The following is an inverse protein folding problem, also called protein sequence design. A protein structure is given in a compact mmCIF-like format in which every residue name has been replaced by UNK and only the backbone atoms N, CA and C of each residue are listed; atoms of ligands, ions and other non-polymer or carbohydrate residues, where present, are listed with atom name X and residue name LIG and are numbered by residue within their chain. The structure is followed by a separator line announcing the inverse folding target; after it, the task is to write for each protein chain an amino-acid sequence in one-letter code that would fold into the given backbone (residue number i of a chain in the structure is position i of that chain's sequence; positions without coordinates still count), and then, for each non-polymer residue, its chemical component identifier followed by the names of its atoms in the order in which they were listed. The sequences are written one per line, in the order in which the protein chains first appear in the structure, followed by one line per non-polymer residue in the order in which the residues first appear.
data_IF_512440949038
#
_entry.id   IF_512440949038
#
_cell.length_a   1.000
_cell.length_b   1.000
_cell.length_c   1.000
_cell.angle_alpha   90.00
_cell.angle_beta   90.00
_cell.angle_gamma   90.00
#
_symmetry.space_group_name_H-M   'P 1'
#
loop_
_entity.id
_entity.type
_entity.pdbx_description
1 polymer ?
#
# COMPACT_ATOMS: atom_id res chain seq x y z
N UNK A 1 -25.75 13.82 -37.76
CA UNK A 1 -24.49 13.03 -37.13
C UNK A 1 -24.24 14.26 -36.39
N UNK A 2 -24.30 13.78 -34.90
CA UNK A 2 -23.89 14.90 -33.86
C UNK A 2 -22.05 14.21 -33.21
N UNK A 3 -21.51 15.12 -33.91
CA UNK A 3 -19.86 14.75 -33.51
C UNK A 3 -20.04 15.34 -32.12
N UNK A 4 -20.10 14.70 -30.64
CA UNK A 4 -19.86 15.40 -29.77
C UNK A 4 -18.22 15.37 -29.93
N UNK A 5 -17.59 16.88 -28.98
CA UNK A 5 -16.58 17.05 -28.83
C UNK A 5 -15.59 15.81 -27.86
N UNK A 6 -14.07 15.08 -27.84
CA UNK A 6 -13.33 14.65 -27.22
C UNK A 6 -13.59 15.32 -26.12
N UNK A 7 -13.69 14.07 -25.11
CA UNK A 7 -13.48 14.54 -23.46
C UNK A 7 -12.28 15.64 -22.90
N UNK A 8 -12.59 16.70 -22.40
CA UNK A 8 -11.26 17.36 -22.13
C UNK A 8 -10.75 16.44 -20.99
N UNK A 9 -9.35 16.58 -21.09
CA UNK A 9 -8.23 15.94 -20.56
C UNK A 9 -8.31 16.23 -19.19
N UNK A 10 -8.38 15.30 -18.37
CA UNK A 10 -8.60 15.70 -16.48
C UNK A 10 -7.50 16.15 -16.18
N UNK A 11 -7.19 16.90 -14.99
CA UNK A 11 -6.87 18.19 -14.37
C UNK A 11 -5.34 17.19 -14.14
N UNK A 12 -5.52 15.80 -13.89
CA UNK A 12 -4.55 14.69 -13.50
C UNK A 12 -4.12 14.20 -15.20
N UNK A 13 -4.07 14.51 -16.20
CA UNK A 13 -3.71 14.16 -17.63
C UNK A 13 -2.48 15.03 -17.81
N UNK A 14 -2.94 16.44 -17.20
CA UNK A 14 -2.10 17.68 -17.54
C UNK A 14 -0.78 17.77 -16.92
N UNK A 15 -0.76 17.04 -15.42
CA UNK A 15 -0.13 17.08 -14.18
C UNK A 15 0.76 15.56 -14.01
N UNK A 16 0.18 14.61 -14.61
CA UNK A 16 1.12 13.37 -14.80
C UNK A 16 2.99 13.63 -14.80
N UNK A 17 3.51 12.86 -13.57
CA UNK A 17 4.87 12.81 -13.75
C UNK A 17 5.18 12.15 -15.47
N UNK A 18 5.86 12.99 -15.84
CA UNK A 18 6.59 12.66 -17.46
C UNK A 18 7.99 12.37 -17.20
N UNK A 19 8.44 11.11 -17.39
CA UNK A 19 10.20 10.94 -17.73
C UNK A 19 10.33 11.59 -18.17
N UNK A 20 11.57 12.24 -17.22
CA UNK A 20 12.88 12.60 -17.84
C UNK A 20 14.11 12.17 -18.01
N UNK A 21 14.90 12.15 -18.89
CA UNK A 21 16.28 11.53 -18.64
C UNK A 21 17.27 12.75 -18.50
N UNK A 22 17.60 12.63 -17.58
CA UNK A 22 19.38 13.21 -16.99
C UNK A 22 19.26 14.47 -16.27
N UNK A 23 19.79 14.66 -14.92
CA UNK A 23 20.87 15.14 -14.56
C UNK A 23 20.72 16.53 -14.21
N UNK A 24 20.47 16.74 -12.87
CA UNK A 24 21.08 18.44 -12.28
C UNK A 24 21.23 17.87 -10.89
N UNK A 25 22.62 18.82 -10.52
CA UNK A 25 23.22 18.63 -9.39
C UNK A 25 22.44 18.92 -8.22
N UNK A 26 22.37 18.22 -6.82
CA UNK A 26 22.15 18.86 -5.73
C UNK A 26 22.99 19.44 -4.79
N UNK A 27 23.01 20.70 -4.15
CA UNK A 27 23.27 21.24 -3.03
C UNK A 27 22.57 20.81 -2.25
N UNK A 28 23.54 20.77 -0.23
CA UNK A 28 23.32 20.26 0.50
C UNK A 28 22.01 20.82 1.19
N UNK A 29 20.75 20.57 1.47
CA UNK A 29 19.88 21.06 1.92
C UNK A 29 18.53 20.88 1.24
N UNK A 30 18.70 20.83 -0.21
CA UNK A 30 17.30 20.71 -0.80
C UNK A 30 16.82 19.42 -0.81
N UNK A 31 15.63 19.44 -0.28
CA UNK A 31 14.71 17.99 -0.43
C UNK A 31 14.38 17.96 -1.64
N UNK A 32 14.09 16.83 -2.43
CA UNK A 32 13.89 17.20 -3.79
C UNK A 32 12.43 16.89 -3.90
N UNK A 33 11.53 17.83 -4.66
CA UNK A 33 10.08 17.99 -4.62
C UNK A 33 9.60 16.72 -5.74
N UNK A 34 10.68 16.57 -6.15
CA UNK A 34 10.22 15.49 -7.59
C UNK A 34 9.14 14.44 -6.99
N UNK A 35 8.17 13.90 -7.71
CA UNK A 35 7.29 13.22 -7.85
C UNK A 35 7.57 12.07 -8.87
N UNK A 36 8.75 11.97 -9.44
CA UNK A 36 9.25 10.90 -10.59
C UNK A 36 9.05 9.88 -9.88
N UNK A 37 8.53 8.51 -10.63
CA UNK A 37 8.81 7.65 -10.19
C UNK A 37 9.83 7.14 -10.77
N UNK A 38 11.07 6.38 -9.46
CA UNK A 38 12.22 5.50 -9.75
C UNK A 38 12.07 4.33 -10.18
N UNK A 39 13.27 4.06 -10.47
CA UNK A 39 13.70 1.92 -10.95
C UNK A 39 13.85 1.70 -9.52
N UNK A 40 13.83 0.71 -9.30
CA UNK A 40 13.88 -0.20 -7.71
C UNK A 40 15.16 -1.23 -8.22
N UNK A 41 16.30 -1.10 -7.69
CA UNK A 41 16.82 -2.33 -7.77
C UNK A 41 16.52 -3.40 -7.44
N UNK A 42 17.00 -4.80 -7.52
CA UNK A 42 17.16 -5.89 -7.03
C UNK A 42 18.12 -6.26 -5.86
N UNK A 43 17.75 -6.86 -5.43
CA UNK A 43 19.18 -7.58 -4.34
C UNK A 43 19.61 -8.56 -4.66
N UNK A 44 21.40 -8.87 -5.02
CA UNK A 44 21.93 -10.05 -5.03
C UNK A 44 22.21 -10.94 -4.13
N UNK A 45 22.09 -12.06 -4.46
CA UNK A 45 22.78 -13.24 -3.48
C UNK A 45 22.06 -13.66 -2.16
N UNK A 46 22.46 -14.53 -1.50
CA UNK A 46 21.65 -14.85 -0.03
C UNK A 46 21.35 -13.64 1.11
N UNK A 47 19.84 -13.58 1.55
CA UNK A 47 19.61 -12.93 2.03
C UNK A 47 20.27 -12.93 3.99
N UNK A 48 20.74 -11.74 4.54
CA UNK A 48 21.69 -11.78 5.38
C UNK A 48 23.21 -11.65 5.78
N UNK A 49 23.37 -12.20 4.45
CA UNK A 49 24.97 -12.34 3.64
C UNK A 49 25.80 -11.01 3.92
N UNK A 50 27.24 -11.00 4.11
CA UNK A 50 27.75 -9.87 4.29
C UNK A 50 28.10 -9.68 2.45
N UNK A 51 27.81 -8.20 2.78
CA UNK A 51 28.66 -7.14 1.38
C UNK A 51 27.61 -6.90 0.64
N UNK A 52 27.44 -5.45 0.64
CA UNK A 52 26.28 -4.66 0.20
C UNK A 52 25.52 -4.77 -0.74
N UNK A 53 25.71 -5.64 -1.20
CA UNK A 53 24.20 -5.99 -2.71
C UNK A 53 23.67 -7.48 -1.73
N UNK A 54 23.77 -7.73 -0.99
CA UNK A 54 22.68 -9.03 -0.26
C UNK A 54 21.47 -8.26 0.65
N UNK A 55 20.56 -8.75 -0.18
CA UNK A 55 19.04 -8.26 1.60
C UNK A 55 19.20 -8.29 2.35
N UNK A 56 19.12 -7.14 3.25
CA UNK A 56 20.40 -6.98 5.08
C UNK A 56 19.41 -7.83 5.77
N UNK A 57 18.24 -8.33 5.74
CA UNK A 57 17.70 -9.20 6.57
C UNK A 57 16.37 -9.92 5.87
N UNK A 58 15.85 -10.97 6.22
CA UNK A 58 14.62 -11.25 6.19
C UNK A 58 13.41 -10.60 6.24
N UNK A 59 12.81 -10.67 5.02
CA UNK A 59 10.75 -9.93 5.32
C UNK A 59 9.60 -11.34 5.40
N UNK A 60 9.33 -11.84 6.33
CA UNK A 60 8.02 -12.25 6.64
C UNK A 60 6.81 -11.38 6.84
N UNK A 61 5.63 -11.47 5.81
CA UNK A 61 4.49 -10.17 6.55
C UNK A 61 2.88 -11.49 6.19
N UNK A 62 2.65 -11.13 7.34
CA UNK A 62 1.16 -11.33 7.73
C UNK A 62 0.15 -11.31 6.62
N UNK A 63 -0.85 -12.52 5.95
CA UNK A 63 -1.17 -11.79 5.23
C UNK A 63 -2.83 -11.19 5.30
N UNK A 64 -2.72 -10.97 6.66
CA UNK A 64 -3.82 -9.60 7.65
C UNK A 64 -3.31 -8.66 7.53
N UNK A 65 -2.12 -8.56 7.46
CA UNK A 65 -1.35 -7.08 6.98
C UNK A 65 -1.92 -6.56 5.82
N UNK A 66 -1.27 -7.82 4.47
CA UNK A 66 -1.56 -7.77 3.34
C UNK A 66 -3.25 -7.08 3.20
N UNK A 67 -4.12 -8.01 3.66
CA UNK A 67 -5.42 -7.43 3.49
C UNK A 67 -6.00 -6.40 3.82
N UNK A 68 -5.68 -5.68 5.20
CA UNK A 68 -5.69 -4.57 5.58
C UNK A 68 -5.09 -3.61 4.93
N UNK A 69 -3.71 -3.47 4.36
CA UNK A 69 -3.17 -2.17 2.90
C UNK A 69 -4.39 -2.48 1.84
N UNK A 70 -4.25 -3.48 1.50
CA UNK A 70 -5.03 -3.92 -0.03
C UNK A 70 -6.46 -3.04 0.40
N UNK A 71 -7.48 -3.57 1.07
CA UNK A 71 -8.30 -2.67 1.58
C UNK A 71 -8.51 -1.10 1.96
N UNK A 72 -7.81 -1.09 2.81
CA UNK A 72 -7.72 0.41 3.02
C UNK A 72 -6.80 1.43 1.52
N UNK A 73 -6.51 0.80 0.78
CA UNK A 73 -5.93 1.49 -0.50
C UNK A 73 -7.25 1.87 -1.24
N UNK A 74 -8.09 0.71 -1.23
CA UNK A 74 -9.22 1.29 -2.36
C UNK A 74 -10.21 1.66 -1.42
N UNK A 75 -10.05 1.99 -1.09
CA UNK A 75 -11.25 3.03 0.01
C UNK A 75 -10.88 4.81 -0.44
N UNK A 76 -9.51 5.25 -1.20
CA UNK A 76 -9.97 6.70 -1.44
C UNK A 76 -9.05 6.76 -2.89
N UNK A 77 -9.39 7.50 -3.34
CA UNK A 77 -9.22 8.41 -4.95
C UNK A 77 -7.46 9.28 -4.78
N UNK A 78 -7.11 9.78 -3.11
CA UNK A 78 -5.75 9.86 -2.51
C UNK A 78 -5.57 9.03 -2.21
N UNK A 79 -4.04 9.06 -2.21
CA UNK A 79 -3.24 8.45 -1.57
C UNK A 79 -3.25 8.41 0.26
N UNK A 80 -3.56 7.07 0.58
CA UNK A 80 -3.94 6.81 1.95
C UNK A 80 -2.67 6.22 2.77
N UNK A 81 -2.46 6.66 4.09
CA UNK A 81 -0.88 5.59 4.84
C UNK A 81 -1.23 5.29 6.00
N UNK A 82 -0.48 4.52 6.07
CA UNK A 82 -0.61 3.80 7.67
C UNK A 82 1.37 3.23 8.20
N UNK A 83 0.87 2.67 9.26
CA UNK A 83 2.26 2.06 10.01
C UNK A 83 2.06 0.73 10.12
N UNK A 84 3.32 -0.28 10.18
CA UNK A 84 3.37 -1.76 9.88
C UNK A 84 3.68 -2.20 11.25
N UNK A 85 3.38 -2.79 12.27
CA UNK A 85 3.26 -3.52 13.77
C UNK A 85 3.70 -4.79 13.45
N UNK A 86 4.78 -5.16 13.85
CA UNK A 86 5.66 -6.11 13.76
C UNK A 86 6.92 -6.46 15.23
N UNK A 87 7.45 -7.78 14.38
CA UNK A 87 9.27 -7.78 15.40
C UNK A 87 9.87 -8.00 14.76
N UNK A 88 11.59 -7.64 14.72
CA UNK A 88 12.60 -7.50 14.23
C UNK A 88 13.74 -8.34 15.75
N UNK A 89 13.95 -9.48 15.23
CA UNK A 89 14.90 -10.01 15.24
C UNK A 89 16.63 -9.96 14.81
N UNK A 90 17.23 -8.75 15.90
CA UNK A 90 18.37 -8.71 15.36
C UNK A 90 19.79 -9.92 15.03
N UNK A 91 19.56 -10.87 15.75
CA UNK A 91 20.43 -12.13 15.65
C UNK A 91 19.95 -13.13 14.31
N UNK A 92 19.02 -13.66 14.23
CA UNK A 92 18.42 -13.89 12.83
C UNK A 92 18.51 -13.33 11.46
N UNK A 93 18.46 -11.69 11.91
CA UNK A 93 17.87 -10.59 10.75
C UNK A 93 16.90 -10.86 10.23
N UNK A 94 15.58 -11.05 11.13
CA UNK A 94 13.94 -11.76 10.85
C UNK A 94 13.22 -10.34 11.35
N UNK A 95 12.66 -9.47 10.00
CA UNK A 95 11.54 -8.82 10.24
C UNK A 95 10.77 -9.13 9.75
N UNK A 96 9.55 -9.67 11.03
CA UNK A 96 8.20 -10.02 10.80
C UNK A 96 7.26 -8.80 10.63
N UNK A 97 6.31 -8.60 9.58
CA UNK A 97 5.33 -7.79 9.95
C UNK A 97 4.01 -8.23 10.31
N UNK A 98 3.62 -8.04 11.40
CA UNK A 98 2.34 -8.59 11.93
C UNK A 98 1.08 -7.86 11.60
N UNK A 99 1.14 -6.98 11.64
CA UNK A 99 -0.65 -5.86 11.24
C UNK A 99 0.08 -4.54 10.77
N UNK A 100 -0.81 -4.15 9.66
CA UNK A 100 -0.92 -3.06 9.27
C UNK A 100 -2.17 -2.07 10.02
N UNK A 101 -1.86 -0.78 10.05
CA UNK A 101 -2.64 0.32 11.13
C UNK A 101 -2.63 1.39 10.33
N UNK A 102 -3.90 1.18 9.57
CA UNK A 102 -4.45 2.93 9.04
C UNK A 102 -4.33 3.58 10.20
N UNK A 103 -4.05 4.92 9.46
CA UNK A 103 -3.51 5.98 9.86
C UNK A 103 -4.66 7.02 9.37
N UNK A 104 -4.92 8.21 9.75
CA UNK A 104 -5.16 9.26 9.06
C UNK A 104 -4.25 10.10 7.90
N UNK A 105 -4.25 10.98 6.79
CA UNK A 105 -3.29 11.55 6.70
C UNK A 105 -3.69 13.36 7.21
N UNK A 106 -2.28 14.02 7.11
CA UNK A 106 -2.47 15.48 7.93
C UNK A 106 -3.46 16.26 6.79
N UNK A 107 -3.79 17.08 7.94
CA UNK A 107 -4.74 18.28 6.97
C UNK A 107 -4.23 19.14 6.06
N UNK A 108 -4.81 19.44 4.74
CA UNK A 108 -4.46 20.13 3.53
C UNK A 108 -3.54 19.58 2.77
N UNK A 109 -3.19 17.83 2.98
CA UNK A 109 -2.42 16.94 2.62
C UNK A 109 -3.38 16.00 1.01
N UNK A 110 -4.04 17.19 0.28
CA UNK A 110 -5.35 17.13 -0.38
C UNK A 110 -3.96 16.59 -1.75
N UNK A 111 -2.87 16.81 -1.59
CA UNK A 111 -2.18 16.47 -2.62
C UNK A 111 -2.10 15.14 -3.21
N UNK A 112 -2.26 15.14 -4.46
CA UNK A 112 -1.96 13.37 -5.07
C UNK A 112 -0.79 13.32 -5.38
N UNK A 113 0.19 12.94 -4.39
CA UNK A 113 1.43 13.21 -5.09
C UNK A 113 2.16 12.92 -3.49
N UNK A 114 1.66 13.44 -2.35
CA UNK A 114 2.63 13.05 -1.42
C UNK A 114 1.71 12.78 0.17
N UNK A 115 1.98 12.25 0.76
CA UNK A 115 1.16 11.62 1.98
C UNK A 115 1.92 11.71 2.68
N UNK A 116 1.23 12.56 4.03
CA UNK A 116 2.67 12.56 5.36
C UNK A 116 1.22 11.84 6.70
N UNK A 117 1.88 11.25 7.55
CA UNK A 117 0.73 10.96 9.03
C UNK A 117 1.02 12.01 9.13
N UNK A 118 -0.73 12.11 10.09
CA UNK A 118 -0.59 12.74 10.84
C UNK A 118 -0.28 12.43 12.23
N UNK A 119 0.35 13.68 12.89
CA UNK A 119 0.80 13.03 14.31
C UNK A 119 0.40 12.57 15.28
N UNK A 120 -1.20 12.97 15.49
CA UNK A 120 -1.86 12.58 16.23
C UNK A 120 -2.83 11.49 16.26
N UNK A 121 -2.68 10.52 14.73
CA UNK A 121 -3.06 9.06 14.27
C UNK A 121 -2.24 8.27 14.73
N UNK A 122 -0.66 8.79 14.48
CA UNK A 122 0.58 8.12 14.90
C UNK A 122 0.71 8.08 16.37
N UNK A 123 0.31 8.76 17.20
CA UNK A 123 0.61 8.62 18.61
C UNK A 123 -0.27 6.95 19.18
N UNK A 124 -2.08 7.38 18.40
CA UNK A 124 -2.85 6.06 19.10
C UNK A 124 -2.23 5.50 18.27
N UNK A 125 -1.65 5.05 16.89
CA UNK A 125 -1.72 3.50 16.50
C UNK A 125 -0.75 3.32 17.46
N UNK A 126 0.69 4.14 17.46
CA UNK A 126 1.89 3.20 18.50
C UNK A 126 1.60 2.34 19.64
N UNK A 127 0.40 3.23 20.37
CA UNK A 127 0.02 2.95 21.23
C UNK A 127 -0.85 1.54 21.58
N UNK A 128 -1.88 1.69 20.51
CA UNK A 128 -2.13 0.04 19.97
C UNK A 128 -1.02 -0.83 19.38
N UNK A 129 -0.47 -0.89 18.58
CA UNK A 129 0.77 -1.51 18.84
C UNK A 129 1.46 -2.16 19.85
N UNK A 130 1.75 -0.82 20.87
CA UNK A 130 2.58 -1.74 22.40
C UNK A 130 1.36 -1.89 22.74
N UNK A 131 0.26 -1.98 22.87
CA UNK A 131 -0.57 -2.80 23.53
C UNK A 131 -0.60 -4.74 23.21
N UNK A 132 -0.37 -4.51 21.23
CA UNK A 132 -0.69 -5.52 20.98
C UNK A 132 0.91 -6.54 20.90
N UNK A 133 2.23 -5.77 21.88
CA UNK A 133 3.32 -6.11 22.02
C UNK A 133 4.30 -5.79 21.10
N UNK A 134 3.67 -4.90 19.84
CA UNK A 134 4.66 -4.98 18.95
C UNK A 134 4.89 -3.45 18.77
N UNK A 135 6.77 -3.29 18.07
CA UNK A 135 6.45 -2.39 17.49
C UNK A 135 6.72 -2.18 16.03
N UNK A 136 6.28 -0.38 15.97
CA UNK A 136 6.90 -0.07 14.24
C UNK A 136 8.13 -0.76 13.50
N UNK A 137 7.78 -1.42 12.36
CA UNK A 137 8.64 -2.11 11.81
C UNK A 137 8.81 -1.36 10.22
N UNK A 138 7.74 -0.69 10.23
CA UNK A 138 7.47 -0.14 8.71
C UNK A 138 6.62 0.86 8.61
N UNK A 139 6.07 1.01 7.17
CA UNK A 139 4.88 2.38 6.68
C UNK A 139 4.77 1.56 5.61
N UNK A 140 3.35 2.13 4.98
CA UNK A 140 3.00 1.44 3.73
C UNK A 140 1.88 2.84 3.26
N UNK A 141 1.93 3.25 2.24
CA UNK A 141 1.03 4.06 1.31
C UNK A 141 0.09 3.59 0.30
N UNK A 142 -1.01 4.29 -0.59
CA UNK A 142 -1.40 3.67 -1.74
C UNK A 142 -0.80 4.62 -3.03
N UNK A 143 -0.76 4.27 -4.51
CA UNK A 143 -0.66 4.76 -5.64
C UNK A 143 -1.72 4.43 -6.22
N UNK A 144 -3.43 5.11 -5.88
CA UNK A 144 -4.31 5.04 -6.68
C UNK A 144 -4.42 3.93 -7.55
N UNK A 145 -4.28 5.22 -8.91
CA UNK A 145 -4.76 4.90 -10.49
C UNK A 145 -3.35 4.59 -11.12
N UNK A 146 -1.90 4.46 -10.21
CA UNK A 146 -0.67 4.22 -11.15
C UNK A 146 0.33 3.34 -10.64
N UNK A 147 1.32 3.38 -10.80
CA UNK A 147 2.30 2.23 -11.09
C UNK A 147 2.53 2.33 -9.36
N UNK A 148 2.84 1.12 -8.37
CA UNK A 148 3.16 1.46 -7.47
C UNK A 148 4.66 1.42 -7.47
N UNK A 149 5.53 2.11 -7.87
CA UNK A 149 6.54 2.13 -7.76
C UNK A 149 6.90 3.79 -6.66
N UNK A 150 8.20 3.65 -5.74
CA UNK A 150 8.30 4.76 -5.33
C UNK A 150 8.99 5.61 -6.00
N UNK A 151 8.44 7.27 -5.57
CA UNK A 151 8.59 8.85 -5.65
C UNK A 151 10.48 8.87 -5.29
N UNK A 152 10.76 9.73 -5.82
CA UNK A 152 11.90 10.33 -5.17
C UNK A 152 12.03 10.82 -3.78
N UNK A 153 10.30 11.57 -3.58
CA UNK A 153 10.21 12.23 -2.05
C UNK A 153 9.72 10.39 -0.96
N UNK A 154 9.42 9.31 -1.73
CA UNK A 154 9.34 8.25 -0.89
C UNK A 154 10.37 7.53 -0.75
N UNK A 155 11.36 8.10 -1.05
CA UNK A 155 12.86 7.01 -0.49
C UNK A 155 13.10 7.85 -0.05
N UNK A 156 13.36 9.71 -0.08
CA UNK A 156 13.72 10.11 0.90
C UNK A 156 13.07 10.11 2.29
N UNK A 157 11.64 9.41 2.45
CA UNK A 157 10.97 9.39 3.33
C UNK A 157 11.59 8.27 4.31
N UNK A 158 11.11 7.59 3.09
CA UNK A 158 12.09 5.84 3.42
C UNK A 158 13.77 5.91 4.21
N UNK A 159 14.40 6.69 3.90
CA UNK A 159 15.57 7.01 4.05
C UNK A 159 15.32 7.20 5.81
N UNK A 160 14.77 8.53 6.18
CA UNK A 160 14.37 9.27 7.35
C UNK A 160 14.08 8.22 8.39
N UNK A 161 12.91 7.42 7.99
CA UNK A 161 12.44 6.08 8.58
C UNK A 161 13.65 5.10 8.86
N UNK A 162 14.02 4.86 8.28
CA UNK A 162 15.44 3.62 8.40
C UNK A 162 16.28 4.09 9.10
N UNK A 163 16.89 5.08 9.09
CA UNK A 163 17.83 5.94 10.19
C UNK A 163 17.09 6.12 11.86
N UNK A 164 15.80 6.23 11.74
CA UNK A 164 15.06 6.61 13.15
C UNK A 164 15.28 4.79 13.31
N UNK A 165 14.92 3.86 12.62
CA UNK A 165 14.82 2.51 13.07
C UNK A 165 16.40 1.70 13.15
N UNK A 166 17.29 2.85 13.06
CA UNK A 166 18.77 2.24 12.88
C UNK A 166 19.08 1.78 14.27
N UNK A 167 19.77 0.40 14.04
CA UNK A 167 20.20 -0.55 15.13
C UNK A 167 21.89 0.27 15.16
N UNK A 168 22.58 0.78 16.04
CA UNK A 168 23.68 1.56 15.92
C UNK A 168 25.14 0.22 15.87
N UNK A 169 24.31 -0.68 16.93
CA UNK A 169 25.08 -1.91 17.04
C UNK A 169 25.34 -2.86 16.07
N UNK A 170 24.55 -3.20 15.32
CA UNK A 170 24.27 -4.00 14.29
C UNK A 170 24.51 -2.92 12.70
N UNK A 171 24.59 -1.95 12.36
CA UNK A 171 24.46 -1.37 11.50
C UNK A 171 23.26 -1.18 10.76
N UNK A 172 22.01 -2.85 11.20
CA UNK A 172 20.92 -2.59 10.73
C UNK A 172 19.95 -1.47 10.64
N UNK A 173 19.35 -1.09 9.78
CA UNK A 173 18.08 -0.03 9.55
C UNK A 173 17.02 -1.23 9.07
N UNK A 174 16.11 -2.04 10.12
CA UNK A 174 15.08 -2.61 10.44
C UNK A 174 13.66 -2.12 9.65
N UNK A 175 13.42 -1.44 8.60
CA UNK A 175 12.48 -0.89 8.42
C UNK A 175 12.17 -1.21 6.93
N UNK A 176 10.90 -1.35 6.70
CA UNK A 176 10.34 -1.87 5.14
C UNK A 176 9.05 -0.45 4.81
N UNK A 177 9.39 -0.64 3.58
CA UNK A 177 8.40 0.89 2.84
C UNK A 177 7.44 -0.20 2.03
N UNK A 178 6.12 -0.04 2.09
CA UNK A 178 5.30 -0.80 1.07
C UNK A 178 4.01 -0.22 0.35
N UNK A 179 4.03 -0.18 -0.91
CA UNK A 179 3.11 0.89 -1.57
C UNK A 179 2.15 0.08 -2.40
N UNK A 180 0.66 0.32 -2.27
CA UNK A 180 -0.12 -0.71 -2.57
C UNK A 180 -0.74 0.36 -4.20
N UNK A 181 -1.30 -0.58 -4.95
CA UNK A 181 -1.87 0.19 -6.29
C UNK A 181 -2.62 -0.65 -6.49
N UNK A 182 -3.91 -0.52 -6.32
CA UNK A 182 -5.40 -0.62 -6.64
C UNK A 182 -5.71 -0.76 -7.81
N UNK A 183 -5.62 0.19 -8.68
CA UNK A 183 -6.64 0.67 -10.18
C UNK A 183 -6.08 1.35 -10.96
N UNK A 184 -4.50 0.87 -10.72
CA UNK A 184 -3.41 0.77 -12.09
C UNK A 184 -4.38 0.20 -13.15
N UNK A 185 -4.99 0.52 -14.35
CA UNK A 185 -5.86 0.33 -15.50
C UNK A 185 -4.58 -0.78 -16.21
N UNK A 186 -3.69 -0.65 -16.08
CA UNK A 186 -2.49 -2.02 -16.62
C UNK A 186 -2.21 -2.84 -15.81
N UNK A 187 -2.91 -3.14 -14.72
CA UNK A 187 -3.00 -4.43 -14.16
C UNK A 187 -3.67 -5.70 -14.85
N UNK A 188 -2.39 -6.80 -14.85
CA UNK A 188 -2.81 -7.60 -15.80
C UNK A 188 -4.03 -8.44 -15.24
N UNK A 189 -4.25 -7.72 -14.23
CA UNK A 189 -5.83 -8.83 -13.58
C UNK A 189 -6.46 -7.89 -11.93
N UNK A 190 -7.22 -8.15 -11.35
CA UNK A 190 -7.87 -7.26 -10.60
C UNK A 190 -7.13 -7.33 -9.31
N UNK A 191 -6.16 -8.13 -9.56
CA UNK A 191 -5.34 -8.12 -8.01
C UNK A 191 -4.20 -7.01 -7.96
N UNK A 192 -4.23 -6.28 -7.05
CA UNK A 192 -3.82 -5.06 -6.91
C UNK A 192 -2.16 -5.37 -6.45
N UNK A 193 -1.27 -4.17 -6.92
CA UNK A 193 0.26 -4.88 -6.82
C UNK A 193 0.54 -4.49 -5.73
N UNK A 194 1.66 -4.81 -4.93
CA UNK A 194 2.31 -4.68 -3.27
C UNK A 194 3.53 -4.35 -3.86
N UNK A 195 4.40 -3.69 -3.52
CA UNK A 195 5.55 -3.43 -3.52
C UNK A 195 5.94 -3.02 -2.11
N UNK A 196 6.81 -4.06 -2.41
CA UNK A 196 7.82 -3.66 -0.62
C UNK A 196 9.51 -3.10 -1.32
N UNK A 197 9.45 -2.09 -0.69
CA UNK A 197 11.06 -1.14 -0.48
C UNK A 197 11.42 -0.70 0.60
N UNK A 198 13.28 -1.19 0.56
CA UNK A 198 13.77 0.08 1.34
C UNK A 198 14.65 1.03 0.53
N UNK A 199 15.55 1.57 1.14
CA UNK A 199 17.08 2.31 0.11
C UNK A 199 17.76 2.37 0.66
N UNK A 200 19.14 2.70 -0.01
CA UNK A 200 20.68 2.93 0.75
C UNK A 200 21.33 3.53 0.04
N UNK A 201 21.67 4.39 0.42
CA UNK A 201 22.74 5.31 0.15
C UNK A 201 23.99 4.96 -0.24
N UNK A 202 24.69 5.33 -1.54
CA UNK A 202 25.56 5.07 -2.07
C UNK A 202 26.16 6.23 -2.96
N UNK A 203 26.74 6.97 -2.68
CA UNK A 203 27.76 8.16 -3.17
C UNK A 203 26.81 9.63 -2.94
N UNK A 204 26.34 9.40 -1.73
CA UNK A 204 25.32 10.39 -1.50
C UNK A 204 23.79 10.65 -1.97
N UNK A 205 23.68 9.50 -3.35
CA UNK A 205 22.49 9.44 -3.55
C UNK A 205 21.56 7.96 -2.85
N UNK A 206 20.38 7.94 -3.09
CA UNK A 206 19.53 7.06 -2.21
C UNK A 206 19.11 6.60 -3.50
N UNK A 207 19.23 5.19 -3.33
CA UNK A 207 18.82 4.10 -4.15
C UNK A 207 18.16 3.19 -3.73
N UNK A 208 16.68 3.50 -4.39
CA UNK A 208 15.70 2.48 -3.74
C UNK A 208 15.80 0.79 -3.81
N UNK A 209 16.19 -0.27 -3.24
CA UNK A 209 16.04 -1.51 -3.18
C UNK A 209 14.52 -2.39 -3.22
N UNK A 210 14.38 -2.89 -4.63
CA UNK A 210 13.44 -4.26 -3.96
C UNK A 210 13.61 -5.13 -2.81
N UNK A 211 12.59 -5.21 -1.86
CA UNK A 211 12.24 -6.61 -0.70
C UNK A 211 11.69 -7.65 -1.44
N UNK A 212 12.37 -8.61 -0.88
CA UNK A 212 11.79 -10.22 -1.27
C UNK A 212 11.10 -10.54 0.07
N UNK A 213 9.93 -10.76 0.36
CA UNK A 213 9.57 -11.16 1.54
C UNK A 213 8.74 -12.93 1.50
N UNK A 214 8.59 -13.22 1.85
CA UNK A 214 7.56 -14.04 2.31
C UNK A 214 6.12 -13.83 2.81
N UNK A 215 5.02 -14.52 2.49
CA UNK A 215 3.90 -14.30 2.99
C UNK A 215 3.44 -15.37 3.77
N UNK A 216 2.71 -15.59 5.02
CA UNK A 216 2.32 -16.23 6.02
C UNK A 216 0.61 -16.97 4.82
N UNK A 217 0.68 -17.60 4.97
CA UNK A 217 -0.43 -18.62 4.20
C UNK A 217 -1.75 -18.38 5.11
N UNK A 218 -2.59 -17.97 3.30
CA UNK A 218 -4.04 -17.50 4.18
C UNK A 218 -4.82 -18.12 4.95
N UNK A 219 -5.49 -17.67 6.17
CA UNK A 219 -5.89 -18.26 7.51
C UNK A 219 -7.11 -17.50 7.10
N UNK A 220 -8.58 -18.35 7.12
CA UNK A 220 -9.73 -17.98 7.60
C UNK A 220 -9.62 -17.82 8.61
N UNK A 221 -9.82 -16.62 9.56
CA UNK A 221 -10.07 -15.93 11.01
C UNK A 221 -10.04 -14.81 10.58
N UNK A 222 -11.55 -14.41 10.84
CA UNK A 222 -12.08 -13.15 11.30
C UNK A 222 -11.78 -13.11 12.42
N UNK A 223 -10.55 -12.38 13.09
CA UNK A 223 -10.47 -12.39 14.71
C UNK A 223 -10.78 -10.54 15.00
N UNK A 224 -11.49 -10.46 16.26
CA UNK A 224 -11.32 -9.30 16.75
C UNK A 224 -10.42 -8.03 16.11
N UNK A 225 -9.38 -7.90 16.35
CA UNK A 225 -7.77 -7.25 15.97
C UNK A 225 -8.17 -6.96 14.15
N UNK A 226 -8.50 -7.97 13.54
CA UNK A 226 -8.92 -7.68 11.83
C UNK A 226 -9.73 -6.72 11.81
N UNK A 227 -10.79 -6.82 12.02
CA UNK A 227 -12.00 -6.48 12.05
C UNK A 227 -12.28 -5.01 13.05
N UNK A 228 -11.47 -4.43 13.57
CA UNK A 228 -10.75 -3.27 14.11
C UNK A 228 -9.91 -2.30 13.33
N UNK A 229 -9.25 -2.77 12.53
CA UNK A 229 -8.16 -2.29 11.84
C UNK A 229 -9.02 -1.89 10.09
N UNK A 230 -9.90 -2.72 9.87
CA UNK A 230 -10.56 -2.42 8.89
C UNK A 230 -11.67 -1.25 9.15
N UNK A 231 -12.42 -1.23 10.18
CA UNK A 231 -12.93 -0.13 10.62
C UNK A 231 -12.51 0.81 10.65
N UNK A 232 -11.01 0.81 11.25
CA UNK A 232 -10.64 1.95 11.49
C UNK A 232 -10.37 2.41 9.90
N UNK A 233 -9.81 2.03 8.90
CA UNK A 233 -9.32 2.18 8.01
C UNK A 233 -11.02 3.05 7.54
N UNK A 234 -11.89 2.46 7.24
CA UNK A 234 -13.44 2.92 6.83
C UNK A 234 -13.38 4.75 7.61
N UNK A 235 -13.59 4.25 9.26
CA UNK A 235 -13.77 5.83 10.07
C UNK A 235 -13.02 7.18 9.77
N UNK A 236 -11.43 6.29 9.38
CA UNK A 236 -10.30 7.32 9.07
C UNK A 236 -10.84 8.27 7.81
N UNK A 237 -12.03 7.28 6.97
CA UNK A 237 -12.02 8.46 5.59
C UNK A 237 -13.77 8.94 5.57
N UNK A 238 -14.42 9.08 6.85
CA UNK A 238 -15.71 9.53 7.07
C UNK A 238 -15.71 10.79 6.86
N UNK A 239 -16.33 11.48 6.10
CA UNK A 239 -16.08 12.98 5.57
C UNK A 239 -14.89 13.33 4.30
N UNK A 240 -14.01 12.21 3.93
CA UNK A 240 -12.96 12.42 3.51
C UNK A 240 -13.78 12.61 1.68
N UNK A 241 -12.69 13.74 1.56
CA UNK A 241 -13.02 14.50 -0.27
C UNK A 241 -12.29 12.98 -1.33
N UNK A 242 -11.58 12.47 -1.09
CA UNK A 242 -10.98 11.40 -1.42
C UNK A 242 -11.68 10.10 -1.50
N UNK A 243 -12.71 9.80 -0.46
CA UNK A 243 -13.41 8.34 -0.77
C UNK A 243 -14.24 8.48 -1.48
N UNK A 244 -14.33 7.35 -2.11
CA UNK A 244 -14.53 6.61 -3.43
C UNK A 244 -16.06 6.09 -3.57
N UNK A 245 -16.42 6.34 -4.48
CA UNK A 245 -17.77 5.77 -5.14
C UNK A 245 -17.19 4.37 -5.09
N UNK A 246 -17.77 3.21 -4.60
CA UNK A 246 -17.63 2.03 -4.62
C UNK A 246 -18.80 1.34 -6.25
N UNK A 247 -19.58 1.80 -6.25
CA UNK A 247 -20.37 1.93 -7.55
C UNK A 247 -20.03 2.03 -8.80
N UNK A 248 -18.57 2.51 -8.74
CA UNK A 248 -18.69 3.50 -9.89
C UNK A 248 -17.99 2.47 -10.61
N UNK A 249 -17.58 2.29 -12.13
CA UNK A 249 -17.12 1.79 -13.07
C UNK A 249 -15.38 1.89 -12.75
N UNK A 250 -14.82 0.69 -12.53
CA UNK A 250 -12.93 0.83 -12.59
C UNK A 250 -12.38 1.06 -14.19
N UNK A 251 -12.95 0.19 -14.52
CA UNK A 251 -12.45 -0.49 -16.06
C UNK A 251 -13.46 -1.57 -16.94
N UNK A 252 -13.71 -1.22 -18.39
CA UNK A 252 -14.72 -2.01 -18.96
C UNK A 252 -14.12 -3.50 -19.61
N UNK A 253 -13.21 -3.44 -18.96
CA UNK A 253 -12.37 -5.19 -18.46
C UNK A 253 -12.30 -5.69 -17.37
N UNK A 254 -11.98 -7.18 -17.52
CA UNK A 254 -11.61 -7.77 -16.34
C UNK A 254 -10.08 -8.00 -16.31
N UNK A 255 -9.37 -8.43 -17.40
CA UNK A 255 -8.06 -9.04 -17.23
C UNK A 255 -7.40 -8.45 -18.29
N UNK A 256 -6.04 -8.49 -18.39
CA UNK A 256 -5.18 -8.54 -19.99
C UNK A 256 -4.95 -10.10 -20.23
N UNK A 257 -5.19 -10.60 -21.39
CA UNK A 257 -4.84 -12.09 -22.24
C UNK A 257 -3.94 -11.14 -23.03
N UNK A 258 -2.76 -11.84 -23.02
CA UNK A 258 -1.42 -11.81 -24.27
C UNK A 258 -1.36 -10.03 -24.79
N UNK A 259 -1.90 -9.38 -23.63
CA UNK A 259 -2.14 -7.73 -24.00
C UNK A 259 -3.75 -7.15 -24.47
N UNK A 260 -4.16 -7.75 -24.60
CA UNK A 260 -5.38 -7.61 -25.03
C UNK A 260 -6.80 -7.83 -24.10
N UNK A 261 -7.31 -6.78 -23.64
CA UNK A 261 -8.09 -6.52 -22.80
C UNK A 261 -9.40 -7.72 -23.18
N UNK A 262 -9.85 -8.37 -22.09
CA UNK A 262 -10.93 -9.45 -21.87
C UNK A 262 -11.62 -9.29 -20.48
N UNK A 263 -12.50 -10.06 -20.99
CA UNK A 263 -13.48 -10.04 -19.50
C UNK A 263 -14.46 -9.17 -19.74
N UNK A 264 -15.79 -9.06 -18.44
CA UNK A 264 -16.55 -8.24 -18.38
C UNK A 264 -16.00 -6.66 -17.48
N UNK A 265 -16.63 -5.82 -17.63
CA UNK A 265 -16.67 -4.45 -17.16
C UNK A 265 -16.66 -4.56 -15.65
N UNK A 266 -16.27 -4.20 -15.01
CA UNK A 266 -15.76 -4.05 -13.15
C UNK A 266 -16.27 -2.79 -12.84
N UNK A 267 -17.13 -2.73 -11.58
CA UNK A 267 -17.13 -1.77 -10.83
C UNK A 267 -15.83 -1.82 -9.58
N UNK A 268 -15.22 -0.97 -8.71
CA UNK A 268 -14.94 -0.73 -7.75
C UNK A 268 -15.10 -1.55 -6.52
N UNK A 269 -16.61 -2.12 -6.67
CA UNK A 269 -17.09 -2.93 -5.24
C UNK A 269 -16.70 -4.17 -5.63
N UNK A 270 -16.66 -4.67 -7.18
CA UNK A 270 -16.36 -6.07 -7.51
C UNK A 270 -15.01 -6.28 -7.83
N UNK A 271 -14.03 -5.30 -8.21
CA UNK A 271 -12.53 -5.11 -7.27
C UNK A 271 -12.06 -5.32 -6.62
N UNK A 272 -13.09 -4.73 -5.50
CA UNK A 272 -12.56 -4.47 -4.06
C UNK A 272 -12.74 -6.43 -3.45
N UNK A 273 -13.71 -7.03 -3.97
CA UNK A 273 -14.35 -8.62 -3.99
C UNK A 273 -12.88 -9.24 -4.37
N UNK A 274 -12.39 -8.89 -5.53
CA UNK A 274 -11.77 -9.69 -6.05
C UNK A 274 -10.47 -9.67 -5.19
N UNK A 275 -9.61 -8.42 -4.95
CA UNK A 275 -8.71 -8.46 -4.16
C UNK A 275 -8.40 -8.81 -3.09
N UNK A 276 -9.54 -8.56 -2.16
CA UNK A 276 -9.72 -9.00 -0.67
C UNK A 276 -9.84 -11.00 -1.22
N UNK A 277 -10.35 -11.37 -1.83
CA UNK A 277 -10.69 -12.67 -2.06
C UNK A 277 -9.44 -13.53 -2.55
N UNK A 278 -8.52 -12.86 -2.88
CA UNK A 278 -6.82 -13.19 -3.34
C UNK A 278 -6.27 -13.47 -1.85
N UNK A 279 -6.64 -12.75 -0.95
CA UNK A 279 -5.98 -13.11 0.61
C UNK A 279 -7.02 -13.57 1.49
N UNK A 280 -7.39 -14.79 0.76
CA UNK A 280 -8.63 -15.81 1.82
C UNK A 280 -8.32 -17.05 1.62
N UNK A 281 -8.59 -17.86 2.17
CA UNK A 281 -8.83 -19.51 1.52
C UNK A 281 -10.01 -19.71 1.37
N UNK A 282 -10.49 -19.44 0.29
CA UNK A 282 -11.59 -19.83 -0.76
C UNK A 282 -12.21 -21.15 -0.39
N UNK A 283 -10.90 -21.42 -1.15
CA UNK A 283 -10.99 -23.25 -1.57
C UNK A 283 -11.36 -23.96 -0.49
N UNK A 284 -10.53 -23.76 0.97
CA UNK A 284 -10.74 -24.49 2.07
C UNK A 284 -11.71 -23.80 3.13
N UNK A 285 -12.36 -23.05 3.02
CA UNK A 285 -12.76 -22.35 3.79
C UNK A 285 -14.11 -21.29 3.55
N UNK A 286 -14.96 -21.60 2.59
CA UNK A 286 -16.13 -20.71 1.86
C UNK A 286 -16.43 -20.18 2.95
N UNK A 287 -17.09 -20.71 3.79
CA UNK A 287 -18.71 -19.95 4.92
C UNK A 287 -17.90 -19.13 5.39
N UNK A 288 -16.39 -19.04 6.02
CA UNK A 288 -15.85 -18.14 6.79
C UNK A 288 -15.37 -17.10 6.23
N UNK A 289 -15.13 -17.33 4.51
CA UNK A 289 -15.00 -16.12 3.65
C UNK A 289 -16.56 -15.49 3.52
N UNK A 290 -17.93 -16.33 3.05
CA UNK A 290 -19.08 -15.68 3.50
C UNK A 290 -19.25 -14.61 4.86
N UNK A 291 -18.98 -15.19 5.32
CA UNK A 291 -18.52 -14.08 6.76
C UNK A 291 -18.18 -13.14 6.81
N UNK A 292 -16.87 -13.27 6.54
CA UNK A 292 -15.97 -12.06 6.36
C UNK A 292 -16.80 -10.29 4.96
N UNK A 293 -17.00 -11.41 4.00
CA UNK A 293 -17.65 -10.45 3.26
C UNK A 293 -19.18 -9.70 3.45
N UNK A 294 -20.02 -10.05 4.41
CA UNK A 294 -21.32 -9.93 5.30
C UNK A 294 -20.67 -8.85 6.46
N UNK A 295 -19.54 -9.13 7.05
CA UNK A 295 -18.53 -8.34 7.59
C UNK A 295 -18.35 -6.63 7.07
N UNK A 296 -17.69 -7.25 6.08
CA UNK A 296 -17.07 -6.00 5.62
C UNK A 296 -18.44 -4.72 5.11
N UNK A 297 -19.57 -5.62 3.99
CA UNK A 297 -20.61 -5.09 3.99
C UNK A 297 -21.26 -4.30 5.00
N UNK A 298 -21.43 -5.34 6.58
CA UNK A 298 -21.92 -4.13 7.60
C UNK A 298 -20.75 -2.83 7.62
N UNK A 299 -19.92 -3.06 7.84
CA UNK A 299 -19.28 -1.80 7.90
C UNK A 299 -19.09 -0.87 6.76
N UNK A 300 -19.56 -1.13 5.86
CA UNK A 300 -19.40 -0.08 4.69
C UNK A 300 -21.13 0.27 4.94
N UNK A 301 -22.01 0.00 5.26
CA UNK A 301 -23.22 0.08 5.83
C UNK A 301 -22.91 1.15 6.84
N UNK A 302 -22.74 0.66 7.72
CA UNK A 302 -22.35 1.69 8.77
C UNK A 302 -21.99 2.89 9.24
N UNK A 303 -20.48 2.87 8.12
CA UNK A 303 -19.63 3.35 7.87
C UNK A 303 -20.00 4.93 7.09
N UNK A 304 -20.56 4.44 6.05
CA UNK A 304 -20.23 5.44 4.31
C UNK A 304 -21.61 5.13 4.23
N UNK A 305 -22.69 4.72 4.54
CA UNK A 305 -24.29 4.53 4.16
C UNK A 305 -24.77 3.68 3.07
N UNK A 306 -23.53 2.77 2.93
CA UNK A 306 -23.70 1.92 1.12
C UNK A 306 -23.24 0.92 1.55
N UNK A 307 -23.94 0.06 1.06
CA UNK A 307 -23.78 -1.59 0.46
C UNK A 307 -22.50 -1.57 -0.57
N UNK A 308 -21.77 -2.70 0.20
CA UNK A 308 -20.77 -2.87 -1.11
C UNK A 308 -21.39 -4.23 -2.44
N UNK A 309 -22.06 -5.30 -1.98
CA UNK A 309 -22.39 -6.19 -2.11
C UNK A 309 -23.97 -6.12 -2.59
N UNK A 310 -24.16 -6.53 -3.91
CA UNK A 310 -25.57 -6.95 -4.02
C UNK A 310 -25.86 -7.97 -2.81
N UNK A 311 -27.00 -8.60 -2.80
CA UNK A 311 -27.73 -9.21 -1.50
C UNK A 311 -28.07 -10.35 -2.46
N UNK A 312 -27.91 -10.53 -4.19
CA UNK A 312 -28.03 -11.63 -4.82
C UNK A 312 -27.08 -12.05 -5.24
N UNK A 313 -25.74 -11.66 -4.83
CA UNK A 313 -24.14 -12.04 -5.59
C UNK A 313 -23.79 -13.19 -4.77
#
# INVERSE_FOLDING_TARGET
RSTNPPPQPTEYALNRPRRTLGGQKSQLGDTTESLDLTDLQEFMGPIGAEGGRCQPFAVTISEDAVLVMDFHAHLSSCEVIGLLGGTFDTNTKQLVVKGAYPCRRTAGSDSTTSVELDPASQVIVKDEMATDGLIPVGWYHSHPIFEARPSAKDNENQRNYQAFAADKSTGLEPWVGMIIGPYDEQLPTPASHVQAWVVRSQNKNVIPYNIRYQKDPPKARITPALVKRLESALENLVGDPGRLNMQQLWRPFTFYRQGLPEGPAMKRSEKLRAALNSHLPIQDQPDAVSQFHQTIDAMFLKYWGTRLFDSNA
#
